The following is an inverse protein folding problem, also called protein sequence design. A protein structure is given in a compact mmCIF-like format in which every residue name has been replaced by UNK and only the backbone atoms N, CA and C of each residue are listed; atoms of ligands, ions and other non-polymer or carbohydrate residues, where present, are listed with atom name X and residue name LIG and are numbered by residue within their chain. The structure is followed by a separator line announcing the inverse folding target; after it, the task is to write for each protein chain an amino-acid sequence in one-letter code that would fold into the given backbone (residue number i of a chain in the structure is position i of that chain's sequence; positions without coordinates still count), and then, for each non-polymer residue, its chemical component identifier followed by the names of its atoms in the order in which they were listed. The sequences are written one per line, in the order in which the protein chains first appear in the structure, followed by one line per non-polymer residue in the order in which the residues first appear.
data_IF_610150987735
#
_entry.id   IF_610150987735
#
_cell.length_a   1.000
_cell.length_b   1.000
_cell.length_c   1.000
_cell.angle_alpha   90.00
_cell.angle_beta   90.00
_cell.angle_gamma   90.00
#
_symmetry.space_group_name_H-M   'P 1'
#
loop_
_entity.id
_entity.type
_entity.pdbx_description
1 polymer ?
#
# COMPACT_ATOMS: atom_id res chain seq x y z
N UNK A 1 -0.46 -2.39 9.73
CA UNK A 1 -0.54 -3.81 10.09
C UNK A 1 -1.39 -4.60 9.89
N UNK A 2 -1.82 -5.84 9.26
CA UNK A 2 -2.55 -6.56 8.82
C UNK A 2 -3.97 -6.35 9.34
N UNK A 3 -4.41 -6.80 10.28
CA UNK A 3 -5.64 -6.26 11.10
C UNK A 3 -6.48 -4.86 10.38
N UNK A 4 -5.57 -4.14 10.63
CA UNK A 4 -6.24 -2.75 10.19
C UNK A 4 -6.49 -3.09 8.70
N UNK A 5 -6.02 -3.17 8.30
CA UNK A 5 -6.17 -3.43 6.62
C UNK A 5 -8.14 -3.53 6.45
N UNK A 6 -7.84 -4.98 6.94
CA UNK A 6 -9.50 -5.83 6.87
C UNK A 6 -10.22 -5.11 7.71
N UNK A 7 -10.54 -4.25 8.85
CA UNK A 7 -11.00 -3.35 9.51
C UNK A 7 -11.60 -2.42 9.37
N UNK A 8 -10.98 -1.86 8.11
CA UNK A 8 -10.73 -0.15 8.00
C UNK A 8 -11.84 -0.51 6.17
N UNK A 9 -11.27 -1.42 5.25
CA UNK A 9 -12.08 -1.67 4.52
C UNK A 9 -13.50 -2.35 4.60
N UNK A 10 -13.92 -2.84 5.41
CA UNK A 10 -15.34 -3.38 6.64
C UNK A 10 -15.98 -2.06 6.28
N UNK A 11 -15.16 -0.98 6.80
CA UNK A 11 -15.38 0.16 6.95
C UNK A 11 -16.02 1.15 6.19
N UNK A 12 -14.74 1.03 5.17
CA UNK A 12 -15.36 1.88 3.98
C UNK A 12 -16.61 1.41 3.18
N UNK A 13 -17.27 -0.01 3.32
CA UNK A 13 -18.41 0.05 2.64
C UNK A 13 -19.90 1.10 2.95
N UNK A 14 -19.47 1.50 3.93
CA UNK A 14 -20.13 2.67 4.61
C UNK A 14 -19.61 3.90 4.97
N UNK A 15 -18.46 4.10 4.98
CA UNK A 15 -17.54 5.69 5.32
C UNK A 15 -17.07 5.92 3.61
N UNK A 16 -17.04 6.53 2.96
CA UNK A 16 -16.18 6.55 1.78
C UNK A 16 -14.22 7.14 2.66
N UNK A 17 -13.72 6.90 1.64
CA UNK A 17 -12.27 6.70 2.40
C UNK A 17 -11.70 6.28 3.32
N UNK A 18 -12.16 5.40 3.92
CA UNK A 18 -11.52 4.40 4.93
C UNK A 18 -10.91 3.40 4.37
N UNK A 19 -9.60 3.15 4.53
CA UNK A 19 -8.43 2.25 4.23
C UNK A 19 -7.01 2.48 4.29
N UNK A 20 -6.52 1.96 4.61
CA UNK A 20 -4.97 1.84 4.60
C UNK A 20 -4.22 2.34 3.57
N UNK A 21 -3.81 3.69 3.39
CA UNK A 21 -2.60 4.16 2.33
C UNK A 21 -1.19 3.00 2.26
N UNK A 22 -0.90 3.15 1.11
CA UNK A 22 -0.78 2.03 0.20
C UNK A 22 0.96 2.78 -0.17
N UNK A 23 1.99 2.16 -0.62
CA UNK A 23 2.94 2.61 -1.78
C UNK A 23 2.89 1.52 -2.87
N UNK A 24 3.20 1.86 -4.00
CA UNK A 24 3.46 0.51 -4.76
C UNK A 24 4.82 0.84 -5.73
N UNK A 25 5.33 -0.06 -5.94
CA UNK A 25 6.79 0.21 -6.89
C UNK A 25 6.37 -1.44 -8.19
N UNK A 26 7.08 -0.92 -9.25
CA UNK A 26 7.20 -1.82 -10.75
C UNK A 26 8.47 -1.49 -10.40
N UNK A 27 9.36 -2.74 -10.50
CA UNK A 27 10.89 -2.79 -10.24
C UNK A 27 11.02 -3.49 -11.95
N UNK A 28 10.39 -4.47 -12.82
CA UNK A 28 10.62 -4.94 -13.58
C UNK A 28 9.11 -4.66 -14.52
N UNK A 29 8.96 -3.90 -15.51
CA UNK A 29 7.81 -4.19 -16.46
C UNK A 29 8.25 -4.59 -17.73
N UNK A 30 7.76 -5.96 -18.18
CA UNK A 30 8.02 -6.83 -19.72
C UNK A 30 7.14 -6.57 -20.30
N UNK A 31 6.08 -6.32 -20.43
CA UNK A 31 4.64 -6.54 -21.11
C UNK A 31 3.66 -4.63 -21.60
N UNK A 32 4.47 -4.15 -20.08
CA UNK A 32 3.55 -2.60 -20.04
C UNK A 32 2.50 -2.54 -19.27
N UNK A 33 1.74 -3.20 -18.72
CA UNK A 33 0.87 -3.63 -17.65
C UNK A 33 1.12 -3.53 -16.47
N UNK A 34 2.30 -3.65 -15.88
CA UNK A 34 2.79 -3.91 -14.64
C UNK A 34 2.37 -2.99 -14.00
N UNK A 35 2.36 -1.20 -14.18
CA UNK A 35 1.85 -0.13 -13.68
C UNK A 35 0.40 -0.19 -12.95
N UNK A 36 -0.47 -0.26 -14.05
CA UNK A 36 -2.05 -0.69 -14.22
C UNK A 36 -2.30 -2.43 -12.99
N UNK A 37 -1.81 -3.04 -13.51
CA UNK A 37 -1.57 -4.32 -12.08
C UNK A 37 -1.52 -3.97 -10.96
N UNK A 38 -0.56 -3.36 -10.73
CA UNK A 38 -0.53 -2.66 -8.84
C UNK A 38 -1.36 -1.70 -8.79
N UNK A 39 -1.61 -0.78 -9.76
CA UNK A 39 -2.78 0.00 -9.08
C UNK A 39 -4.20 0.02 -9.03
N UNK A 40 -4.16 -1.35 -9.72
CA UNK A 40 -5.91 -1.88 -9.70
C UNK A 40 -5.26 -2.84 -8.21
N UNK A 41 -4.59 -3.90 -7.77
CA UNK A 41 -4.55 -4.47 -6.73
C UNK A 41 -4.19 -3.37 -5.46
N UNK A 42 -3.86 -2.28 -5.44
CA UNK A 42 -4.02 -1.31 -4.07
C UNK A 42 -5.31 -0.75 -4.31
N UNK A 43 -6.13 -0.51 -5.38
CA UNK A 43 -7.13 0.02 -5.33
C UNK A 43 -8.56 -1.15 -4.66
N UNK A 44 -8.21 -2.74 -4.98
CA UNK A 44 -8.76 -3.93 -4.63
C UNK A 44 -8.74 -3.50 -3.11
N UNK A 45 -7.84 -3.74 -2.36
CA UNK A 45 -7.03 -3.65 -1.61
C UNK A 45 -7.53 -2.76 -0.38
N UNK A 46 -8.65 -1.42 -0.91
CA UNK A 46 -9.52 -0.77 -0.60
C UNK A 46 -8.45 0.48 0.00
N UNK A 47 -7.08 0.68 -0.89
CA UNK A 47 -6.29 1.89 -0.17
C UNK A 47 -7.19 3.20 -0.57
N UNK A 48 -6.94 3.79 0.41
CA UNK A 48 -7.88 5.73 0.52
C UNK A 48 -6.50 6.40 -0.59
N UNK A 49 -5.05 6.34 -0.52
CA UNK A 49 -4.50 7.43 -1.11
C UNK A 49 -3.26 5.34 -1.44
N UNK A 50 -2.83 6.15 -2.94
CA UNK A 50 -1.78 4.95 -3.21
C UNK A 50 -0.79 6.14 -3.79
N UNK A 51 0.72 6.05 -3.59
CA UNK A 51 1.37 6.62 -3.69
C UNK A 51 2.90 6.02 -4.54
N UNK A 52 3.56 6.49 -5.48
CA UNK A 52 4.19 5.91 -6.01
C UNK A 52 6.17 5.85 -5.40
N UNK A 53 6.87 4.62 -4.78
CA UNK A 53 7.95 4.41 -4.58
C UNK A 53 8.95 3.18 -5.49
N UNK A 54 10.16 3.13 -4.87
CA UNK A 54 11.04 2.23 -5.45
C UNK A 54 11.02 0.90 -4.68
N UNK A 55 11.18 -0.18 -4.87
CA UNK A 55 11.32 -1.51 -4.27
C UNK A 55 12.68 -0.88 -3.13
N UNK A 56 13.88 -0.46 -3.76
CA UNK A 56 14.78 0.18 -2.82
C UNK A 56 14.71 1.20 -1.67
N UNK A 57 13.88 2.14 -1.84
CA UNK A 57 13.10 2.82 -1.09
C UNK A 57 12.37 2.61 0.20
N UNK A 58 11.36 1.68 -0.57
CA UNK A 58 10.38 0.85 0.59
C UNK A 58 11.08 0.25 1.35
N UNK A 59 11.92 -0.60 0.84
CA UNK A 59 12.69 -1.98 2.15
C UNK A 59 13.23 -0.72 3.00
N UNK A 60 14.32 0.09 2.36
CA UNK A 60 15.21 1.14 3.36
C UNK A 60 14.29 1.64 5.09
N UNK A 61 12.97 2.09 3.84
CA UNK A 61 11.98 3.18 4.72
C UNK A 61 11.11 2.05 5.92
N UNK A 62 10.74 1.10 5.72
CA UNK A 62 9.63 0.46 6.34
C UNK A 62 10.99 -0.41 7.27
N UNK A 63 11.78 -1.27 6.91
CA UNK A 63 12.38 -2.03 8.27
C UNK A 63 13.35 -0.96 8.81
N UNK A 64 13.85 0.18 8.40
CA UNK A 64 13.97 1.43 9.63
C UNK A 64 12.92 1.85 10.39
N UNK A 65 11.81 1.97 9.45
CA UNK A 65 10.54 2.50 10.36
C UNK A 65 9.93 2.07 11.37
N UNK A 66 10.26 0.47 11.12
CA UNK A 66 9.43 -0.74 12.10
C UNK A 66 10.51 -0.94 13.55
N UNK A 67 11.67 -0.49 13.37
CA UNK A 67 12.39 -1.15 14.33
C UNK A 67 12.64 0.76 14.76
N UNK A 68 12.48 1.92 14.51
CA UNK A 68 12.28 3.42 15.14
C UNK A 68 11.03 3.26 15.89
N UNK A 69 10.04 4.59 15.44
CA UNK A 69 9.35 4.67 16.15
C UNK A 69 8.15 3.93 16.16
N UNK A 70 7.78 3.23 14.67
CA UNK A 70 6.69 2.33 14.73
C UNK A 70 6.82 0.98 15.65
N UNK A 71 7.83 0.82 16.35
CA UNK A 71 7.98 -0.26 17.50
C UNK A 71 7.17 -0.40 18.49
N UNK A 72 6.56 1.07 18.89
CA UNK A 72 6.25 1.01 20.35
C UNK A 72 4.73 1.80 20.27
#
# INVERSE_FOLDING_TARGET
MGPSVRRLYVQGKEINGAGINASFAVHQDVDGRATDVALGWSVALGSHFTFMTTLEQEYKSDIFGERGLLAF
#
